data_IF_664153051235
#
_entry.id   IF_664153051235
#
_cell.length_a   1.000
_cell.length_b   1.000
_cell.length_c   1.000
_cell.angle_alpha   90.00
_cell.angle_beta   90.00
_cell.angle_gamma   90.00
#
_symmetry.space_group_name_H-M   'P 1'
#
loop_
_entity.id
_entity.type
_entity.pdbx_description
1 polymer ?
#
# COMPACT_ATOMS: atom_id res chain seq x y z
N UNK A 1 -6.25 -23.59 -21.55
CA UNK A 1 -5.34 -23.36 -20.54
C UNK A 1 -4.02 -23.53 -21.38
N UNK A 2 -3.91 -21.65 -21.55
CA UNK A 2 -2.26 -22.03 -22.65
C UNK A 2 -1.70 -21.65 -21.70
N UNK A 3 -0.49 -22.14 -21.27
CA UNK A 3 0.71 -22.05 -20.46
C UNK A 3 1.21 -21.02 -21.31
N UNK A 4 1.07 -19.61 -20.92
CA UNK A 4 2.06 -18.17 -21.12
C UNK A 4 3.18 -18.52 -20.80
N UNK A 5 4.45 -18.86 -21.41
CA UNK A 5 5.59 -18.60 -20.86
C UNK A 5 5.99 -17.48 -20.89
N UNK A 6 6.15 -17.35 -19.39
CA UNK A 6 7.05 -15.77 -19.01
C UNK A 6 8.19 -15.85 -19.78
N UNK A 7 8.20 -14.80 -20.87
CA UNK A 7 9.35 -13.94 -21.75
C UNK A 7 10.22 -14.08 -20.11
N UNK A 8 11.68 -14.09 -20.95
CA UNK A 8 13.00 -13.92 -19.98
C UNK A 8 13.16 -12.42 -19.95
N UNK A 9 12.25 -11.48 -20.55
CA UNK A 9 12.75 -9.90 -19.85
C UNK A 9 11.44 -9.97 -18.68
N UNK A 10 10.19 -10.61 -18.52
CA UNK A 10 9.30 -10.70 -17.60
C UNK A 10 9.70 -11.18 -16.04
N UNK A 11 10.84 -12.54 -15.98
CA UNK A 11 11.48 -12.96 -15.04
C UNK A 11 12.67 -11.76 -14.84
N UNK A 12 13.27 -11.19 -15.48
CA UNK A 12 14.29 -10.17 -15.06
C UNK A 12 13.86 -9.31 -14.72
N UNK A 13 12.41 -8.78 -15.10
CA UNK A 13 11.82 -7.75 -14.26
C UNK A 13 11.54 -8.05 -13.02
N UNK A 14 10.54 -9.57 -12.64
CA UNK A 14 10.49 -9.57 -11.51
C UNK A 14 11.64 -9.91 -10.37
N UNK A 15 12.54 -10.34 -10.87
CA UNK A 15 13.95 -10.55 -9.94
C UNK A 15 14.43 -9.29 -9.59
N UNK A 16 14.51 -8.45 -10.26
CA UNK A 16 14.92 -6.97 -10.15
C UNK A 16 13.93 -6.62 -9.57
N UNK A 17 12.74 -6.42 -9.19
CA UNK A 17 11.76 -5.83 -8.45
C UNK A 17 11.72 -6.18 -6.93
N UNK A 18 11.91 -7.46 -6.64
CA UNK A 18 12.38 -8.47 -5.77
C UNK A 18 13.88 -7.98 -4.94
N UNK A 19 14.18 -7.74 -6.04
CA UNK A 19 15.95 -7.45 -5.35
C UNK A 19 15.88 -6.02 -4.90
N UNK A 20 15.19 -4.96 -5.79
CA UNK A 20 14.88 -3.72 -5.09
C UNK A 20 14.11 -3.32 -3.49
N UNK A 21 13.02 -4.23 -3.55
CA UNK A 21 12.45 -4.14 -2.41
C UNK A 21 13.17 -4.97 -1.07
N UNK A 22 13.91 -6.20 -1.54
CA UNK A 22 14.41 -6.72 -0.52
C UNK A 22 15.52 -5.96 0.41
N UNK A 23 16.29 -5.12 -0.89
CA UNK A 23 17.02 -4.20 -0.45
C UNK A 23 17.10 -2.76 0.24
N UNK A 24 15.43 -2.46 0.07
CA UNK A 24 15.17 -1.41 0.74
C UNK A 24 14.59 -1.60 2.00
N UNK A 25 13.84 -3.02 1.83
CA UNK A 25 13.63 -3.53 3.55
C UNK A 25 14.90 -3.91 4.40
N UNK A 26 15.84 -4.22 3.43
CA UNK A 26 17.31 -4.33 4.71
C UNK A 26 17.90 -2.89 4.99
N UNK A 27 17.83 -1.92 4.33
CA UNK A 27 18.38 -0.28 4.27
C UNK A 27 16.97 0.37 5.24
N UNK A 28 15.87 -0.50 5.51
CA UNK A 28 14.80 -0.25 6.62
C UNK A 28 15.57 -0.89 8.49
N UNK A 29 16.20 -1.69 7.76
CA UNK A 29 16.19 -3.21 9.01
C UNK A 29 17.88 -2.31 9.84
N UNK A 30 18.21 -1.57 8.89
CA UNK A 30 19.68 -1.20 9.17
C UNK A 30 19.56 -0.04 10.21
N UNK A 31 18.41 0.98 9.61
CA UNK A 31 18.08 2.19 9.97
C UNK A 31 17.68 2.33 11.17
N UNK A 32 16.65 1.56 11.65
CA UNK A 32 15.94 1.35 12.78
C UNK A 32 17.15 1.28 13.93
N UNK A 33 17.03 2.40 14.75
CA UNK A 33 17.66 1.64 16.23
C UNK A 33 16.98 1.62 17.52
N UNK A 34 15.47 2.41 17.30
CA UNK A 34 14.97 2.64 18.61
C UNK A 34 13.42 2.56 17.79
N UNK A 35 12.31 2.07 19.14
CA UNK A 35 11.06 1.71 18.53
C UNK A 35 10.08 3.10 18.05
N UNK A 36 10.76 3.66 18.22
CA UNK A 36 10.22 5.43 17.39
C UNK A 36 10.67 5.20 15.86
N UNK A 37 11.60 5.00 15.34
CA UNK A 37 12.57 4.47 14.79
C UNK A 37 11.26 3.62 13.88
N UNK A 38 11.24 2.84 13.94
CA UNK A 38 10.51 1.57 13.73
C UNK A 38 8.46 1.91 14.13
N UNK A 39 7.73 2.30 15.06
CA UNK A 39 6.87 2.74 14.83
C UNK A 39 5.95 4.08 13.99
N UNK A 40 7.15 5.21 13.99
CA UNK A 40 6.71 6.06 13.40
C UNK A 40 7.69 6.68 12.26
N UNK A 41 8.57 6.21 11.80
CA UNK A 41 9.41 6.28 11.17
C UNK A 41 10.53 8.02 11.56
N UNK A 42 10.63 7.57 13.08
CA UNK A 42 11.61 8.33 13.34
C UNK A 42 10.82 10.13 13.46
N UNK A 43 9.60 9.84 12.88
CA UNK A 43 9.17 11.52 12.92
C UNK A 43 9.64 12.56 11.31
N UNK A 44 10.10 11.96 10.73
CA UNK A 44 11.13 12.71 9.87
C UNK A 44 10.52 12.14 8.75
N UNK A 45 9.61 11.38 8.25
CA UNK A 45 9.42 11.13 6.68
C UNK A 45 8.35 12.31 6.44
N UNK A 46 8.35 13.00 5.42
CA UNK A 46 7.44 13.24 4.39
C UNK A 46 6.30 13.16 4.34
N UNK A 47 5.00 13.90 4.99
CA UNK A 47 3.93 13.85 4.88
C UNK A 47 3.51 13.09 3.25
N UNK A 48 3.95 13.16 2.39
CA UNK A 48 3.29 12.77 0.73
C UNK A 48 3.68 11.46 0.41
N UNK A 49 5.51 11.07 1.51
CA UNK A 49 5.62 9.80 1.07
C UNK A 49 4.29 8.93 2.51
N UNK A 50 4.61 9.64 3.47
CA UNK A 50 3.55 9.07 4.24
C UNK A 50 2.23 8.65 3.60
N UNK A 51 1.75 9.68 3.05
CA UNK A 51 0.34 9.49 2.40
C UNK A 51 -0.06 8.00 1.12
N UNK A 52 1.82 8.34 0.19
CA UNK A 52 1.45 7.32 -0.82
C UNK A 52 2.00 5.99 -0.10
N UNK A 53 2.55 5.73 0.92
CA UNK A 53 2.80 4.25 1.61
C UNK A 53 1.41 3.87 2.17
N UNK A 54 0.79 4.81 2.60
CA UNK A 54 -0.54 4.25 3.29
C UNK A 54 -1.92 3.86 2.09
N UNK A 55 -1.53 4.41 1.32
CA UNK A 55 -2.33 4.18 0.01
C UNK A 55 -1.97 2.81 -0.73
N UNK A 56 -0.62 2.64 -1.11
CA UNK A 56 0.04 1.18 -1.68
C UNK A 56 -0.11 0.45 0.59
N UNK A 57 -0.11 0.49 1.06
CA UNK A 57 -0.73 -0.71 1.78
C UNK A 57 -1.99 -1.20 1.86
N UNK A 58 -2.89 0.10 1.23
CA UNK A 58 -4.31 -0.18 1.24
C UNK A 58 -4.76 -1.23 0.16
N UNK A 59 -4.01 -0.84 -0.93
CA UNK A 59 -4.18 -1.90 -2.72
C UNK A 59 -3.21 -3.24 -2.26
N UNK A 60 -3.97 -3.84 -1.77
CA UNK A 60 -3.34 -5.55 -2.08
C UNK A 60 -3.64 -6.24 -3.27
N UNK A 61 -3.09 -7.16 -3.48
CA UNK A 61 -3.43 -8.17 -4.62
C UNK A 61 -4.93 -8.54 -4.53
N UNK A 62 -5.24 -8.92 -3.60
CA UNK A 62 -6.47 -9.21 -3.41
C UNK A 62 -7.79 -8.36 -3.74
N UNK A 63 -7.74 -7.16 -3.71
CA UNK A 63 -8.44 -5.75 -4.23
C UNK A 63 -8.07 -5.93 -5.45
N UNK A 64 -7.05 -5.65 -6.36
CA UNK A 64 -7.02 -5.88 -7.70
C UNK A 64 -7.68 -6.92 -8.53
N UNK A 65 -7.12 -8.39 -8.43
CA UNK A 65 -7.74 -9.70 -8.54
C UNK A 65 -9.09 -9.71 -8.09
N UNK A 66 -9.80 -9.40 -7.08
CA UNK A 66 -11.01 -9.78 -6.45
C UNK A 66 -12.13 -8.73 -7.63
N UNK A 67 -11.32 -7.05 -7.04
CA UNK A 67 -11.99 -6.45 -7.73
C UNK A 67 -12.48 -6.45 -9.51
N UNK A 68 -11.22 -6.68 -9.54
CA UNK A 68 -10.86 -6.97 -11.70
C UNK A 68 -12.11 -8.38 -11.97
N UNK A 69 -12.17 -9.39 -11.20
CA UNK A 69 -12.65 -10.13 -10.88
C UNK A 69 -14.43 -9.94 -11.18
N UNK A 70 -14.61 -9.59 -9.92
CA UNK A 70 -16.52 -9.14 -9.59
C UNK A 70 -16.55 -7.52 -11.04
N UNK A 71 -15.57 -7.20 -11.20
CA UNK A 71 -15.85 -6.28 -12.76
C UNK A 71 -16.32 -7.28 -13.79
N UNK A 72 -15.34 -8.26 -13.93
CA UNK A 72 -15.50 -8.83 -15.26
C UNK A 72 -16.80 -9.52 -15.22
N UNK A 73 -17.22 -10.22 -14.07
CA UNK A 73 -18.48 -10.72 -14.19
C UNK A 73 -19.43 -9.85 -14.30
N UNK A 74 -20.04 -8.79 -13.26
CA UNK A 74 -21.13 -7.68 -13.12
C UNK A 74 -21.36 -6.39 -13.99
N UNK A 75 -19.67 -6.04 -14.61
CA UNK A 75 -19.66 -5.11 -15.22
C UNK A 75 -19.10 -3.94 -14.63
N UNK A 76 -18.06 -3.17 -15.56
CA UNK A 76 -18.02 -1.92 -14.97
C UNK A 76 -19.63 -0.99 -14.04
N UNK A 77 -20.32 -1.05 -13.79
CA UNK A 77 -21.48 -0.15 -13.24
C UNK A 77 -20.93 -0.74 -11.77
N UNK A 78 -19.82 -1.62 -11.24
CA UNK A 78 -20.04 -2.15 -9.69
C UNK A 78 -18.64 -0.58 -9.36
N UNK A 79 -18.15 0.13 -10.18
CA UNK A 79 -17.09 0.59 -9.84
C UNK A 79 -17.37 1.58 -8.36
N UNK A 80 -18.53 2.54 -9.07
CA UNK A 80 -18.92 3.06 -7.62
C UNK A 80 -18.94 2.24 -6.36
N UNK A 81 -18.68 1.53 -6.31
CA UNK A 81 -18.77 0.91 -4.70
C UNK A 81 -17.39 0.68 -4.23
N UNK A 82 -16.13 0.36 -4.58
CA UNK A 82 -14.69 0.77 -4.92
C UNK A 82 -14.72 2.39 -4.92
N UNK A 83 -15.39 2.97 -5.56
CA UNK A 83 -14.76 4.62 -5.49
C UNK A 83 -15.35 4.94 -4.01
N UNK A 84 -16.39 5.08 -4.29
CA UNK A 84 -17.22 5.70 -2.62
C UNK A 84 -16.30 5.30 -1.39
N UNK A 85 -15.90 4.00 -1.38
CA UNK A 85 -14.96 3.13 -0.26
C UNK A 85 -14.43 3.84 -0.11
N UNK A 86 -13.43 4.41 -1.17
CA UNK A 86 -12.27 4.94 -1.06
C UNK A 86 -11.89 6.55 -1.11
N UNK A 87 -12.99 6.75 -1.94
CA UNK A 87 -13.22 8.46 -1.75
C UNK A 87 -13.83 8.65 -0.69
N UNK A 88 -14.59 8.48 -0.39
CA UNK A 88 -15.74 8.43 1.16
C UNK A 88 -14.91 8.08 2.16
N UNK A 89 -15.20 6.57 1.95
CA UNK A 89 -14.72 6.04 3.42
C UNK A 89 -13.28 6.13 3.92
N UNK A 90 -12.56 6.15 3.00
CA UNK A 90 -11.03 6.79 3.56
C UNK A 90 -10.95 8.22 4.08
N UNK A 91 -11.66 9.08 3.35
CA UNK A 91 -11.81 10.87 3.90
C UNK A 91 -12.75 10.63 4.78
N UNK A 92 -13.48 10.11 5.09
CA UNK A 92 -14.65 10.15 6.67
C UNK A 92 -13.28 9.13 7.23
N UNK A 93 -12.95 8.97 7.82
CA UNK A 93 -11.69 8.07 8.81
C UNK A 93 -10.76 9.02 8.59
N UNK A 94 -10.01 9.52 7.82
CA UNK A 94 -8.62 10.26 7.74
C UNK A 94 -9.35 11.79 8.57
N UNK A 95 -10.94 12.11 8.47
CA UNK A 95 -11.11 13.53 9.15
C UNK A 95 -11.77 13.00 10.27
N UNK A 96 -12.17 12.29 10.79
CA UNK A 96 -12.67 12.23 12.12
C UNK A 96 -11.76 11.37 13.13
N UNK A 97 -11.05 10.54 12.56
CA UNK A 97 -9.95 9.47 13.42
C UNK A 97 -8.05 9.99 13.18
N UNK A 98 -8.11 11.03 12.36
CA UNK A 98 -6.67 11.24 11.69
C UNK A 98 -6.43 12.30 13.19
N UNK A 99 -6.80 13.12 13.24
CA UNK A 99 -6.43 13.98 14.62
C UNK A 99 -6.22 13.32 15.77
N UNK A 100 -7.14 12.23 16.25
CA UNK A 100 -7.06 11.32 17.26
C UNK A 100 -5.66 10.20 17.31
N UNK A 101 -5.71 10.20 16.10
CA UNK A 101 -4.40 8.87 15.78
C UNK A 101 -2.95 9.47 16.30
N UNK A 102 -3.14 10.87 15.69
CA UNK A 102 -1.86 11.51 15.49
C UNK A 102 -1.49 11.71 17.13
N UNK A 103 -2.56 12.55 17.81
CA UNK A 103 -2.39 13.08 18.91
C UNK A 103 -1.83 11.19 19.81
N UNK A 104 -2.16 10.43 19.79
CA UNK A 104 -2.24 8.90 20.34
C UNK A 104 -0.51 8.42 19.55
N UNK A 105 -0.37 8.42 18.83
CA UNK A 105 1.17 8.89 18.15
C UNK A 105 2.56 9.66 18.54
N UNK A 106 2.32 10.35 19.48
CA UNK A 106 3.06 12.03 19.79
C UNK A 106 3.44 11.11 21.23
N UNK A 107 2.08 9.94 21.96
CA UNK A 107 2.32 9.54 22.98
C UNK A 107 3.72 8.31 23.47
N UNK A 108 3.39 7.42 22.09
CA UNK A 108 4.86 6.54 21.87
C UNK A 108 5.92 6.81 21.79
#
# INVERSE_FOLDING_TARGET
MLAYSLSGLEIVAVVAYLLAIGYLGLLGYRRTRNPSDYLVGGRKTHPFIMALSYGATFISTSAIVGFGGVAGMFGMSLLWLTFLNIAVGIFVAFVLLGGRTRHMGHRL
#
